data_IF_870785835471
#
_entry.id   IF_870785835471
#
_cell.length_a   1.000
_cell.length_b   1.000
_cell.length_c   1.000
_cell.angle_alpha   90.00
_cell.angle_beta   90.00
_cell.angle_gamma   90.00
#
_symmetry.space_group_name_H-M   'P 1'
#
loop_
_entity.id
_entity.type
_entity.pdbx_description
1 polymer ?
#
# COMPACT_ATOMS: atom_id res chain seq x y z
N UNK A 1 -1.35 -3.70 1.80
CA UNK A 1 -1.32 -3.56 0.04
C UNK A 1 -0.39 -2.89 -0.44
N UNK A 2 -0.02 -2.99 -1.67
CA UNK A 2 1.60 -3.03 -2.13
C UNK A 2 1.68 -2.09 -2.86
N UNK A 3 2.25 -1.47 -3.58
CA UNK A 3 2.28 -0.21 -4.48
C UNK A 3 3.57 -0.34 -5.47
N UNK A 4 4.16 -0.09 -6.34
CA UNK A 4 2.53 0.24 -7.38
C UNK A 4 1.75 -1.15 -8.07
N UNK A 5 0.81 -0.95 -8.66
CA UNK A 5 0.10 -1.91 -8.95
C UNK A 5 0.39 -3.57 -9.73
N UNK A 6 1.11 -2.90 -10.62
CA UNK A 6 2.15 -4.08 -11.46
C UNK A 6 2.49 -5.06 -10.04
N UNK A 7 2.62 -5.05 -8.72
CA UNK A 7 3.35 -5.55 -7.96
C UNK A 7 2.45 -6.60 -7.07
N UNK A 8 0.78 -6.27 -7.42
CA UNK A 8 0.05 -6.65 -6.68
C UNK A 8 0.08 -8.62 -6.89
N UNK A 9 0.08 -9.18 -8.27
CA UNK A 9 0.08 -10.48 -8.13
C UNK A 9 1.45 -11.14 -7.83
N UNK A 10 2.72 -10.09 -7.40
CA UNK A 10 4.05 -10.78 -7.01
C UNK A 10 3.71 -11.21 -5.38
N UNK A 11 3.11 -10.07 -4.97
CA UNK A 11 2.88 -10.12 -3.46
C UNK A 11 1.55 -11.36 -3.36
N UNK A 12 0.57 -11.45 -4.35
CA UNK A 12 -0.28 -12.45 -4.33
C UNK A 12 0.53 -14.10 -3.67
N UNK A 13 1.59 -14.19 -4.64
CA UNK A 13 2.41 -15.77 -4.24
C UNK A 13 2.91 -15.79 -2.94
N UNK A 14 2.68 -14.72 -2.17
CA UNK A 14 3.21 -14.72 -0.64
C UNK A 14 2.03 -14.92 0.07
N UNK A 15 0.82 -14.48 -0.25
CA UNK A 15 -0.21 -14.43 0.69
C UNK A 15 -0.37 -15.96 1.34
N UNK A 16 -0.29 -16.96 0.84
CA UNK A 16 -0.38 -18.19 1.56
C UNK A 16 0.58 -18.71 2.64
N UNK A 17 1.89 -17.98 2.13
CA UNK A 17 2.81 -17.78 3.28
C UNK A 17 3.03 -17.62 4.42
N UNK A 18 2.23 -16.03 4.24
CA UNK A 18 1.85 -15.19 5.26
C UNK A 18 0.85 -15.01 6.00
N UNK A 19 -0.57 -15.60 5.28
CA UNK A 19 -1.88 -15.83 5.90
C UNK A 19 -2.57 -14.20 5.99
N UNK A 20 -1.86 -13.47 4.78
CA UNK A 20 -1.99 -11.86 5.07
C UNK A 20 -3.36 -11.42 3.96
N UNK A 21 -4.39 -10.95 4.42
CA UNK A 21 -5.51 -10.58 3.46
C UNK A 21 -4.62 -8.98 2.49
N UNK A 22 -5.16 -8.68 1.37
CA UNK A 22 -4.07 -8.06 0.48
C UNK A 22 -5.56 -6.74 0.17
N UNK A 23 -5.66 -5.73 0.39
CA UNK A 23 -6.51 -4.89 -0.31
C UNK A 23 -6.72 -4.66 -2.03
N UNK A 24 -5.47 -4.80 -2.60
CA UNK A 24 -5.12 -4.25 -3.91
C UNK A 24 -4.89 -5.74 -4.72
N UNK A 25 -5.61 -6.86 -4.42
CA UNK A 25 -5.81 -8.00 -5.45
C UNK A 25 -6.00 -7.80 -6.48
N UNK A 26 -5.00 -8.02 -6.99
CA UNK A 26 -5.44 -7.59 -8.97
C UNK A 26 -7.14 -8.53 -9.33
N UNK A 27 -8.07 -7.92 -9.91
CA UNK A 27 -9.23 -7.99 -10.34
C UNK A 27 -10.19 -7.65 -9.29
N UNK A 28 -9.73 -7.61 -7.81
CA UNK A 28 -10.76 -7.47 -6.85
C UNK A 28 -11.23 -6.09 -6.79
N UNK A 29 -12.98 -5.97 -6.54
CA UNK A 29 -14.04 -4.77 -6.69
C UNK A 29 -14.58 -5.55 -6.16
N UNK A 30 -14.77 -5.01 -4.71
CA UNK A 30 -15.66 -4.89 -3.94
C UNK A 30 -16.85 -3.70 -4.29
N UNK A 31 -18.29 -3.58 -3.67
CA UNK A 31 -19.26 -2.34 -4.40
C UNK A 31 -18.43 -0.94 -3.82
N UNK A 32 -17.91 -1.41 -3.18
CA UNK A 32 -17.06 -0.02 -2.22
C UNK A 32 -15.77 0.99 -2.88
N UNK A 33 -14.77 -0.37 -4.20
CA UNK A 33 -13.87 0.32 -4.49
C UNK A 33 -13.18 -0.07 -5.50
N UNK A 34 -12.34 -0.06 -6.41
CA UNK A 34 -11.27 -0.58 -7.31
C UNK A 34 -9.93 -0.66 -6.69
N UNK A 35 -9.61 -1.95 -6.94
CA UNK A 35 -8.28 -2.11 -6.41
C UNK A 35 -6.77 -1.61 -7.02
N UNK A 36 -7.32 -1.14 -8.21
CA UNK A 36 -6.46 -0.44 -9.38
C UNK A 36 -6.78 1.03 -9.12
N UNK A 37 -7.49 1.34 -8.99
CA UNK A 37 -7.64 2.98 -8.52
C UNK A 37 -7.25 3.32 -7.29
N UNK A 38 -7.92 2.73 -6.29
CA UNK A 38 -7.10 2.91 -5.14
C UNK A 38 -5.62 2.53 -5.03
N UNK A 39 -4.77 1.48 -5.50
CA UNK A 39 -3.43 1.64 -5.65
C UNK A 39 -2.70 2.88 -6.13
N UNK A 40 -3.42 3.31 -7.56
CA UNK A 40 -2.78 4.55 -8.10
C UNK A 40 -3.51 5.75 -7.14
N UNK A 41 -3.97 5.53 -6.59
CA UNK A 41 -4.70 7.23 -5.52
C UNK A 41 -3.57 7.18 -4.41
N UNK A 42 -2.53 6.09 -4.03
CA UNK A 42 -1.73 5.70 -2.86
C UNK A 42 -0.81 7.29 -2.41
N UNK A 43 0.21 7.84 -3.62
CA UNK A 43 0.96 8.44 -3.51
C UNK A 43 0.28 9.75 -2.62
N UNK A 44 -1.11 10.37 -2.59
CA UNK A 44 -1.88 10.96 -2.25
C UNK A 44 -2.88 10.77 -0.56
N UNK A 45 -2.97 12.10 0.03
CA UNK A 45 -3.26 12.02 1.39
C UNK A 45 -4.75 11.34 1.31
N UNK A 46 -5.63 11.78 -0.11
CA UNK A 46 -7.14 11.42 -0.02
C UNK A 46 -6.43 9.56 -0.30
N UNK A 47 -5.62 8.93 -0.97
CA UNK A 47 -5.43 7.44 -1.25
C UNK A 47 -5.02 6.79 0.24
N UNK A 48 -4.57 7.40 0.83
CA UNK A 48 -3.70 6.72 2.46
C UNK A 48 -4.99 6.90 3.55
N UNK A 49 -5.81 8.09 3.68
CA UNK A 49 -7.15 8.08 4.30
C UNK A 49 -8.25 6.50 3.42
N UNK A 50 -7.91 6.13 2.39
CA UNK A 50 -9.17 5.83 1.87
C UNK A 50 -8.80 4.65 2.03
N UNK A 51 -7.29 3.59 2.06
CA UNK A 51 -6.91 2.76 2.45
C UNK A 51 -6.63 2.46 3.87
N UNK A 52 -6.98 3.73 4.56
CA UNK A 52 -6.89 3.55 6.12
C UNK A 52 -8.42 3.01 6.50
N UNK A 53 -9.51 3.95 6.17
CA UNK A 53 -11.04 3.22 5.99
C UNK A 53 -11.16 1.79 6.02
N UNK A 54 -10.73 1.44 5.15
CA UNK A 54 -10.65 -0.18 4.44
C UNK A 54 -10.29 -0.93 5.13
N UNK A 55 -9.16 -0.48 6.26
CA UNK A 55 -9.18 -1.25 7.42
C UNK A 55 -7.29 -1.45 6.50
N UNK A 56 -6.26 -1.01 5.92
CA UNK A 56 -5.72 -1.23 5.49
C UNK A 56 -4.55 -1.21 6.85
N UNK A 57 -3.71 -1.94 6.78
CA UNK A 57 -2.49 -2.24 7.78
C UNK A 57 -1.07 -1.99 7.94
N UNK A 58 -0.71 -2.50 6.61
CA UNK A 58 0.23 -2.61 6.07
C UNK A 58 0.70 -2.16 4.56
N UNK A 59 1.41 -1.27 3.93
CA UNK A 59 2.19 -0.59 2.59
C UNK A 59 2.80 -1.25 2.74
N UNK A 60 3.44 -1.96 1.20
CA UNK A 60 4.81 -2.30 0.62
C UNK A 60 4.60 -1.49 -0.46
N UNK A 61 6.03 -0.52 -0.45
CA UNK A 61 6.28 0.58 -1.73
C UNK A 61 7.58 -0.26 -2.25
N UNK A 62 7.62 -0.16 -3.41
CA UNK A 62 8.86 -0.95 -4.26
C UNK A 62 9.55 0.70 -4.97
N UNK A 63 10.62 0.99 -4.49
CA UNK A 63 11.97 2.28 -4.72
C UNK A 63 11.73 2.24 -5.72
N UNK A 64 11.95 1.14 -6.88
CA UNK A 64 13.03 0.97 -7.88
C UNK A 64 11.82 1.01 -8.83
N UNK A 65 10.47 0.78 -8.69
CA UNK A 65 9.30 1.07 -9.57
C UNK A 65 8.72 2.28 -9.46
N UNK A 66 8.66 2.83 -8.67
CA UNK A 66 8.29 4.43 -8.65
C UNK A 66 8.81 5.81 -8.61
N UNK A 67 8.13 6.85 -8.95
CA UNK A 67 8.87 8.13 -9.11
C UNK A 67 9.33 8.77 -7.82
N UNK A 68 10.73 9.47 -7.86
CA UNK A 68 11.32 9.98 -6.71
C UNK A 68 10.28 10.71 -6.02
N UNK A 69 9.01 11.67 -6.55
CA UNK A 69 7.72 12.41 -6.09
C UNK A 69 7.22 11.48 -5.34
N UNK A 70 6.75 10.16 -5.94
CA UNK A 70 5.82 9.02 -4.96
C UNK A 70 6.69 8.88 -3.44
N UNK A 71 7.68 8.44 -3.67
CA UNK A 71 8.92 8.16 -2.72
C UNK A 71 8.82 9.25 -2.36
N UNK A 72 9.24 10.36 -2.33
CA UNK A 72 9.36 11.32 -1.17
C UNK A 72 7.69 11.46 -0.45
N UNK A 73 6.47 11.32 -1.19
CA UNK A 73 5.64 11.15 -0.59
C UNK A 73 5.08 10.73 1.07
N UNK A 74 5.80 8.95 0.29
CA UNK A 74 5.24 7.77 1.22
C UNK A 74 6.19 7.94 2.26
N UNK A 75 7.55 8.65 2.25
CA UNK A 75 8.37 8.57 3.32
C UNK A 75 7.84 10.18 4.44
N UNK A 76 7.53 10.83 3.60
CA UNK A 76 7.23 12.17 4.63
C UNK A 76 6.11 11.90 5.44
N UNK A 77 4.72 11.00 4.55
CA UNK A 77 3.46 11.07 5.09
C UNK A 77 3.14 11.09 6.98
N UNK A 78 3.01 11.61 7.18
CA UNK A 78 2.42 11.80 8.70
C UNK A 78 1.59 10.47 9.18
N UNK A 79 0.59 9.82 8.21
CA UNK A 79 -0.18 8.73 8.14
C UNK A 79 0.26 7.23 8.03
N UNK A 80 2.03 7.58 7.48
CA UNK A 80 2.54 6.21 7.62
C UNK A 80 4.15 5.95 8.67
N UNK A 81 3.99 5.27 9.04
CA UNK A 81 5.50 4.65 10.25
C UNK A 81 6.44 3.23 9.29
N UNK A 82 7.80 4.15 8.90
CA UNK A 82 8.15 3.01 8.39
C UNK A 82 8.36 1.88 9.45
N UNK A 83 8.70 0.67 8.99
CA UNK A 83 8.90 -0.33 9.96
C UNK A 83 10.10 -1.11 9.31
N UNK A 84 10.53 -1.07 8.27
CA UNK A 84 11.92 -1.89 7.65
C UNK A 84 11.88 -1.52 6.26
N UNK A 85 13.38 -1.28 6.13
CA UNK A 85 13.78 -0.59 4.60
C UNK A 85 14.31 -2.19 3.70
N UNK A 86 13.93 -2.50 2.91
CA UNK A 86 14.86 -3.75 2.33
C UNK A 86 15.37 -3.16 1.00
N UNK A 87 16.51 -3.85 0.16
CA UNK A 87 17.22 -3.30 -0.77
C UNK A 87 15.92 -2.54 -1.97
N UNK A 88 15.06 -3.37 -2.45
CA UNK A 88 14.10 -2.76 -3.37
C UNK A 88 12.81 -2.22 -2.79
N UNK A 89 12.69 -2.42 -1.44
CA UNK A 89 11.20 -1.96 -1.34
C UNK A 89 11.50 -1.55 0.59
N UNK A 90 9.71 -0.72 0.49
CA UNK A 90 10.09 -0.31 1.90
C UNK A 90 8.88 -0.65 2.91
N UNK A 91 8.29 -1.17 3.71
CA UNK A 91 7.08 -1.66 4.53
C UNK A 91 6.78 -0.57 5.45
N UNK A 92 5.85 0.07 5.26
CA UNK A 92 5.23 0.95 6.58
C UNK A 92 3.96 0.05 6.98
N UNK A 93 4.05 0.82 8.53
CA UNK A 93 2.67 0.15 8.94
C UNK A 93 1.62 1.68 8.86
N UNK A 94 0.18 1.31 8.81
CA UNK A 94 -0.50 2.80 8.88
C UNK A 94 -0.71 3.14 10.06
N UNK A 95 -0.69 4.46 10.75
CA UNK A 95 -0.86 4.79 11.79
C UNK A 95 -2.31 4.99 12.18
N UNK A 96 -2.71 4.17 13.05
CA UNK A 96 -4.88 4.59 13.11
C UNK A 96 -4.65 5.64 14.19
N UNK A 97 -5.92 6.69 13.60
CA UNK A 97 -6.37 7.97 14.51
C UNK A 97 -6.50 7.20 15.96
N UNK A 98 -5.83 7.70 16.83
CA UNK A 98 -6.00 7.66 18.53
C UNK A 98 -7.48 8.32 18.53
N UNK A 99 -9.15 7.49 18.76
CA UNK A 99 -9.90 7.94 18.61
C UNK A 99 -10.14 8.16 20.08
#
# INVERSE_FOLDING_TARGET
>A
MVYPYSQADEAFFWIDTHKGYLLNVRGYKDADYNSEELTKSLPTEEGIATLKILGGKYLVVYKNLISPEDLQFFIASADLAPIQDFSNSLLFTIRRSVV
#
